data_IF_206029951796
#
_entry.id   IF_206029951796
#
_cell.length_a   1.000
_cell.length_b   1.000
_cell.length_c   1.000
_cell.angle_alpha   90.00
_cell.angle_beta   90.00
_cell.angle_gamma   90.00
#
_symmetry.space_group_name_H-M   'P 1'
#
loop_
_entity.id
_entity.type
_entity.pdbx_description
1 polymer ?
#
# COMPACT_ATOMS: atom_id res chain seq x y z
N UNK A 1 -14.04 7.94 -11.97
CA UNK A 1 -12.85 7.45 -11.07
C UNK A 1 -13.54 7.93 -9.46
N UNK A 2 -12.98 7.02 -8.45
CA UNK A 2 -12.96 7.45 -6.89
C UNK A 2 -11.78 7.93 -6.67
N UNK A 3 -11.37 8.64 -5.74
CA UNK A 3 -10.11 8.45 -4.91
C UNK A 3 -10.70 8.38 -3.54
N UNK A 4 -9.84 7.04 -3.05
CA UNK A 4 -10.53 7.07 -1.42
C UNK A 4 -8.92 7.63 -0.72
N UNK A 5 -8.99 8.25 0.35
CA UNK A 5 -7.96 8.66 1.31
C UNK A 5 -8.27 8.24 2.70
N UNK A 6 -7.61 7.63 3.38
CA UNK A 6 -7.43 7.23 4.92
C UNK A 6 -6.32 6.81 4.80
N UNK A 7 -6.65 7.08 6.67
CA UNK A 7 -5.46 7.16 7.86
C UNK A 7 -5.66 5.76 8.69
N UNK A 8 -4.86 4.56 8.45
CA UNK A 8 -4.51 3.86 9.28
C UNK A 8 -3.96 3.54 10.56
N UNK A 9 -4.22 3.15 11.47
CA UNK A 9 -3.34 2.55 13.09
C UNK A 9 -2.04 1.88 12.21
N UNK A 10 -0.86 2.40 13.25
CA UNK A 10 -0.22 1.28 13.33
C UNK A 10 -0.15 -0.02 14.05
N UNK A 11 -1.13 -0.95 13.15
CA UNK A 11 -1.49 -2.13 13.27
C UNK A 11 -0.76 -3.06 11.66
N UNK A 12 -0.84 -4.42 12.64
CA UNK A 12 -0.42 -4.96 11.49
C UNK A 12 -1.10 -5.67 10.40
N UNK A 13 -1.15 -5.94 9.10
CA UNK A 13 -2.00 -5.80 8.15
C UNK A 13 -3.33 -5.02 7.98
N UNK A 14 -2.92 -3.72 8.58
CA UNK A 14 -3.72 -2.55 8.78
C UNK A 14 -4.16 -2.17 7.05
N UNK A 15 -2.85 -1.93 6.24
CA UNK A 15 -3.16 -1.81 4.96
C UNK A 15 -4.02 -3.33 3.99
N UNK A 16 -3.10 -4.39 4.14
CA UNK A 16 -3.54 -5.56 3.40
C UNK A 16 -5.34 -6.07 3.69
N UNK A 17 -6.06 -5.68 4.98
CA UNK A 17 -7.60 -5.91 5.56
C UNK A 17 -8.23 -4.79 4.36
N UNK A 18 -7.76 -3.50 4.22
CA UNK A 18 -8.31 -2.38 3.77
C UNK A 18 -8.38 -2.84 2.03
N UNK A 19 -7.11 -2.94 1.72
CA UNK A 19 -7.17 -3.16 -0.17
C UNK A 19 -7.70 -4.86 -0.83
N UNK A 20 -7.58 -5.78 0.89
CA UNK A 20 -8.82 -7.04 0.43
C UNK A 20 -9.81 -6.81 0.41
N UNK A 21 -10.59 -5.77 1.28
CA UNK A 21 -11.84 -5.15 1.33
C UNK A 21 -12.27 -4.62 0.42
N UNK A 22 -11.86 -3.07 -0.52
CA UNK A 22 -11.73 -2.92 -1.86
C UNK A 22 -12.23 -3.99 -2.61
N UNK A 23 -11.08 -4.35 -2.55
CA UNK A 23 -10.96 -5.91 -4.24
C UNK A 23 -12.54 -6.99 -4.07
N UNK A 24 -12.90 -7.13 -2.55
CA UNK A 24 -13.91 -8.00 -2.50
C UNK A 24 -15.52 -7.49 -2.44
N UNK A 25 -15.34 -5.98 -2.92
CA UNK A 25 -16.52 -5.11 -3.12
C UNK A 25 -17.01 -5.16 -4.24
N UNK A 26 -15.70 -5.67 -5.27
CA UNK A 26 -15.85 -4.95 -6.96
C UNK A 26 -14.99 -3.91 -7.69
N UNK A 27 -14.11 -3.36 -6.30
CA UNK A 27 -13.57 -2.13 -6.94
C UNK A 27 -12.28 -2.88 -7.39
N UNK A 28 -11.49 -2.32 -8.55
CA UNK A 28 -10.61 -2.44 -8.54
C UNK A 28 -9.40 -1.52 -8.53
N UNK A 29 -8.38 -1.98 -7.90
CA UNK A 29 -6.80 -1.11 -7.56
C UNK A 29 -6.11 -0.06 -8.75
N UNK A 30 -6.14 1.08 -9.28
CA UNK A 30 -5.62 1.75 -9.80
C UNK A 30 -4.29 1.86 -9.57
N UNK A 31 -4.16 2.86 -8.58
CA UNK A 31 -2.97 3.76 -8.09
C UNK A 31 -3.42 3.88 -6.70
N UNK A 32 -2.04 3.33 -5.85
CA UNK A 32 -2.14 3.29 -4.55
C UNK A 32 -0.83 4.28 -3.95
N UNK A 33 -0.38 5.23 -3.25
CA UNK A 33 0.32 6.25 -2.76
C UNK A 33 -0.02 5.82 -0.75
N UNK A 34 1.15 5.72 -0.37
CA UNK A 34 1.30 5.62 1.13
C UNK A 34 2.41 6.73 1.72
N UNK A 35 2.18 7.18 3.03
CA UNK A 35 3.37 8.25 3.40
C UNK A 35 2.86 7.64 4.92
N UNK A 36 4.41 7.64 5.99
CA UNK A 36 4.06 7.19 7.26
C UNK A 36 3.91 9.08 7.50
N UNK A 37 2.98 8.68 8.68
CA UNK A 37 2.12 9.78 9.32
C UNK A 37 2.51 9.80 11.21
N UNK A 38 2.15 10.82 11.64
CA UNK A 38 2.56 10.96 13.70
C UNK A 38 0.89 9.47 13.57
N UNK A 39 0.25 9.38 12.83
CA UNK A 39 -0.70 9.31 13.31
C UNK A 39 -1.12 7.48 12.63
N UNK A 40 0.19 7.20 12.20
CA UNK A 40 0.35 5.94 11.36
C UNK A 40 0.68 6.03 10.17
N UNK A 41 -0.48 5.54 8.82
CA UNK A 41 -0.23 5.55 8.28
C UNK A 41 -1.47 6.02 6.94
N UNK A 42 -0.77 7.15 6.26
CA UNK A 42 -2.08 7.94 5.17
C UNK A 42 -1.81 7.49 3.73
N UNK A 43 -2.99 6.66 3.35
CA UNK A 43 -3.02 6.00 2.42
C UNK A 43 -4.09 6.86 1.60
N UNK A 44 -3.53 7.02 -0.15
CA UNK A 44 -4.31 7.54 -1.20
C UNK A 44 -4.58 6.50 -2.47
N UNK A 45 -5.44 6.38 -2.66
CA UNK A 45 -6.36 5.22 -3.54
C UNK A 45 -7.23 5.89 -4.52
N UNK A 46 -6.61 5.43 -6.04
CA UNK A 46 -7.27 5.55 -7.21
C UNK A 46 -8.15 4.18 -7.47
N UNK A 47 -10.18 4.52 -7.60
CA UNK A 47 -10.23 3.22 -8.12
C UNK A 47 -10.69 3.48 -9.15
N UNK A 48 -10.82 2.87 -10.52
CA UNK A 48 -11.51 2.86 -12.02
C UNK A 48 -12.71 2.56 -11.28
N UNK A 49 -14.14 3.25 -11.04
CA UNK A 49 -15.28 2.88 -10.89
C UNK A 49 -15.89 3.53 -11.63
N UNK A 50 -17.19 3.13 -12.40
CA UNK A 50 -18.32 3.43 -12.84
C UNK A 50 -19.52 3.19 -11.91
N UNK A 51 -19.39 2.92 -10.36
CA UNK A 51 -20.56 2.70 -9.61
C UNK A 51 -20.03 3.74 -7.97
N UNK A 52 -21.08 3.94 -7.99
CA UNK A 52 -20.88 4.78 -6.64
C UNK A 52 -20.02 4.24 -5.69
N UNK A 53 -19.24 4.40 -4.71
CA UNK A 53 -18.83 4.20 -4.02
C UNK A 53 -19.11 4.47 -2.07
N UNK A 54 -20.21 4.71 -1.88
CA UNK A 54 -20.60 5.17 -0.34
C UNK A 54 -21.08 3.63 0.29
N UNK A 55 -20.98 2.66 -0.24
CA UNK A 55 -21.30 1.64 0.18
C UNK A 55 -19.93 0.93 0.78
N UNK A 56 -18.93 1.38 0.31
CA UNK A 56 -17.51 0.92 0.28
C UNK A 56 -16.93 1.85 1.48
N UNK A 57 -16.81 3.55 1.46
CA UNK A 57 -16.83 4.51 2.48
C UNK A 57 -17.18 3.61 3.67
N UNK A 58 -18.54 3.46 4.08
CA UNK A 58 -19.22 3.26 4.86
C UNK A 58 -18.13 1.77 5.36
N UNK A 59 -18.22 1.05 5.04
CA UNK A 59 -17.38 -0.17 5.26
C UNK A 59 -15.86 0.02 5.41
N UNK A 60 -14.84 0.74 4.99
CA UNK A 60 -13.80 1.08 5.06
C UNK A 60 -13.66 1.33 6.61
N UNK A 61 -14.61 2.66 6.75
CA UNK A 61 -14.99 3.28 7.80
C UNK A 61 -15.26 2.85 9.25
N UNK A 62 -15.83 1.06 9.23
CA UNK A 62 -15.96 0.45 10.19
C UNK A 62 -15.00 -0.55 10.57
N UNK A 63 -13.69 -0.48 9.87
CA UNK A 63 -12.53 -1.16 9.79
C UNK A 63 -11.75 -0.75 10.85
N UNK A 64 -11.61 -1.56 12.76
CA UNK A 64 -11.28 -1.07 13.58
C UNK A 64 -9.56 -0.41 13.13
N UNK A 65 -8.75 -0.65 12.07
CA UNK A 65 -7.30 0.18 12.39
C UNK A 65 -7.59 1.33 11.71
N UNK A 66 -8.95 2.12 11.00
CA UNK A 66 -9.14 3.01 10.47
C UNK A 66 -9.12 4.13 10.71
N UNK A 67 -8.59 5.17 11.04
CA UNK A 67 -8.80 6.75 12.13
C UNK A 67 -9.35 7.41 11.27
N UNK A 68 -9.65 7.58 9.83
CA UNK A 68 -10.45 8.12 9.52
C UNK A 68 -10.39 8.17 7.63
N UNK A 69 -11.57 8.19 7.14
CA UNK A 69 -11.80 7.60 5.77
C UNK A 69 -12.83 8.76 5.14
N UNK A 70 -12.38 9.15 3.46
CA UNK A 70 -12.97 9.78 3.11
C UNK A 70 -13.18 9.54 1.61
N UNK A 71 -14.12 9.66 0.59
CA UNK A 71 -14.23 9.10 -1.06
C UNK A 71 -14.58 10.24 -1.68
N UNK A 72 -13.64 10.71 -2.59
CA UNK A 72 -14.54 12.29 -3.77
C UNK A 72 -14.37 11.49 -5.13
N UNK A 73 -15.09 12.29 -5.98
CA UNK A 73 -15.33 11.92 -6.77
C UNK A 73 -13.39 12.15 -7.60
N UNK A 74 -12.62 11.95 -8.53
CA UNK A 74 -11.27 12.61 -8.43
C UNK A 74 -12.01 13.05 -10.36
N UNK A 75 -11.37 14.27 -10.36
CA UNK A 75 -11.10 14.57 -11.93
C UNK A 75 -9.72 13.87 -12.29
N UNK A 76 -9.24 13.28 -13.15
CA UNK A 76 -8.17 12.60 -13.37
C UNK A 76 -6.83 13.11 -13.56
N UNK A 77 -6.28 13.51 -12.81
CA UNK A 77 -5.25 14.13 -12.72
C UNK A 77 -3.74 13.41 -12.74
N UNK A 78 -4.39 11.76 -12.67
CA UNK A 78 -2.91 11.26 -12.62
C UNK A 78 -1.89 11.10 -13.99
N UNK A 79 -1.28 11.26 -14.25
CA UNK A 79 -0.25 11.35 -15.04
C UNK A 79 0.21 9.67 -15.39
N UNK A 80 -0.04 9.34 -16.81
CA UNK A 80 0.16 7.66 -17.06
C UNK A 80 1.51 7.75 -16.58
N UNK A 81 2.06 6.57 -15.32
CA UNK A 81 2.55 6.10 -14.76
C UNK A 81 3.93 7.12 -14.46
N UNK A 82 4.89 6.89 -12.83
CA UNK A 82 5.63 7.09 -12.71
C UNK A 82 6.74 6.61 -13.31
N UNK A 83 7.47 6.95 -14.20
CA UNK A 83 9.16 6.78 -14.76
C UNK A 83 9.55 5.09 -13.33
N UNK A 84 9.71 4.02 -14.00
CA UNK A 84 10.30 2.54 -13.19
C UNK A 84 11.34 3.45 -12.84
N UNK A 85 11.38 3.55 -10.66
CA UNK A 85 12.62 3.85 -10.43
C UNK A 85 13.42 2.74 -10.06
N UNK A 86 14.62 2.93 -10.65
CA UNK A 86 15.20 2.00 -10.55
C UNK A 86 15.51 1.24 -9.41
N UNK A 87 15.06 0.24 -9.14
CA UNK A 87 15.58 -1.24 -7.50
C UNK A 87 16.81 -0.85 -7.74
N UNK A 88 17.89 -0.06 -6.97
CA UNK A 88 19.15 -0.22 -6.56
C UNK A 88 19.61 -2.00 -6.73
N UNK A 89 20.27 -2.00 -7.67
CA UNK A 89 20.78 -3.67 -7.84
C UNK A 89 21.40 -3.86 -6.67
N UNK A 90 21.38 -5.22 -6.21
CA UNK A 90 21.50 -6.14 -4.70
C UNK A 90 23.18 -6.15 -5.38
N UNK A 91 24.38 -5.11 -5.00
CA UNK A 91 25.83 -5.31 -5.31
C UNK A 91 26.06 -5.64 -3.43
N UNK A 92 26.69 -7.00 -3.66
CA UNK A 92 27.88 -7.08 -2.57
C UNK A 92 27.33 -7.95 -0.83
N UNK A 93 26.65 -9.23 -0.71
CA UNK A 93 26.49 -10.43 0.05
C UNK A 93 27.57 -11.39 -0.41
N UNK A 94 27.80 -11.40 -1.12
CA UNK A 94 28.90 -12.30 -1.83
C UNK A 94 30.27 -12.64 -1.30
N UNK A 95 30.98 -11.78 -0.99
CA UNK A 95 32.08 -11.83 -0.17
C UNK A 95 32.09 -12.33 1.17
N UNK A 96 31.53 -12.34 2.20
CA UNK A 96 31.42 -12.91 3.07
C UNK A 96 31.61 -13.91 3.66
N UNK A 97 31.07 -15.09 2.81
CA UNK A 97 30.96 -16.67 3.59
C UNK A 97 31.87 -17.01 2.73
N UNK A 98 33.14 -16.44 2.46
CA UNK A 98 34.46 -17.91 1.72
C UNK A 98 35.51 -17.33 2.79
N UNK A 99 35.32 -16.78 4.06
CA UNK A 99 36.62 -16.67 5.03
C UNK A 99 36.27 -17.54 6.87
N UNK A 100 36.67 -18.96 6.78
CA UNK A 100 36.50 -19.69 7.45
C UNK A 100 36.23 -21.14 7.23
N UNK A 101 37.11 -21.34 6.82
CA UNK A 101 37.32 -23.10 7.07
C UNK A 101 39.17 -23.33 7.83
N UNK A 102 38.96 -22.97 9.02
CA UNK A 102 39.85 -23.83 9.80
C UNK A 102 40.08 -24.83 9.77
N UNK A 103 41.33 -25.51 9.92
CA UNK A 103 42.05 -26.44 9.54
C UNK A 103 41.86 -27.49 10.53
N UNK A 104 41.43 -29.07 11.15
CA UNK A 104 40.91 -29.30 12.37
C UNK A 104 42.77 -30.56 11.75
N UNK A 105 43.68 -30.53 12.81
CA UNK A 105 44.72 -31.62 12.84
C UNK A 105 44.09 -33.11 13.54
N UNK A 106 44.82 -34.29 12.64
CA UNK A 106 44.52 -35.25 13.40
C UNK A 106 45.88 -35.93 13.97
#
# INVERSE_FOLDING_TARGET
MLELTLTLAPAEGALVRVLGLIERRGFRLGAIRSEPSPRGLDVFLQLPADRPGDVLLRQVQRLHDVRAASLDIARSAYPAARPNVPVPARRGIEHAIESGAEAVPV
#
